data_IF_149054632835
#
_entry.id   IF_149054632835
#
_cell.length_a   1.000
_cell.length_b   1.000
_cell.length_c   1.000
_cell.angle_alpha   90.00
_cell.angle_beta   90.00
_cell.angle_gamma   90.00
#
_symmetry.space_group_name_H-M   'P 1'
#
loop_
_entity.id
_entity.type
_entity.pdbx_description
1 polymer ?
#
# COMPACT_ATOMS: atom_id res chain seq x y z
N UNK A 1 20.08 8.00 -13.11
CA UNK A 1 18.60 8.34 -14.30
C UNK A 1 18.02 7.46 -13.91
N UNK A 2 16.77 7.82 -14.09
CA UNK A 2 15.50 6.93 -14.30
C UNK A 2 14.96 7.25 -15.20
N UNK A 3 14.47 5.95 -16.07
CA UNK A 3 13.73 5.90 -16.78
C UNK A 3 12.15 5.29 -16.80
N UNK A 4 11.35 6.02 -16.95
CA UNK A 4 9.88 5.41 -16.93
C UNK A 4 9.18 4.56 -18.28
N UNK A 5 9.01 3.52 -18.17
CA UNK A 5 8.54 2.72 -19.51
C UNK A 5 7.04 2.71 -19.31
N UNK A 6 6.35 3.70 -19.75
CA UNK A 6 4.78 3.73 -20.17
C UNK A 6 3.97 4.06 -21.31
N UNK A 7 3.34 3.29 -21.72
CA UNK A 7 3.00 3.77 -23.06
C UNK A 7 1.03 4.35 -23.03
N UNK A 8 1.37 5.91 -23.01
CA UNK A 8 0.36 6.75 -22.63
C UNK A 8 0.57 8.26 -22.15
N UNK A 9 0.03 9.19 -22.15
CA UNK A 9 0.47 10.32 -21.45
C UNK A 9 0.19 10.46 -19.67
N UNK A 10 1.86 10.41 -19.59
CA UNK A 10 1.41 10.74 -17.74
C UNK A 10 2.75 11.21 -17.55
N UNK A 11 2.76 12.23 -16.24
CA UNK A 11 3.81 12.79 -15.20
C UNK A 11 4.05 11.64 -14.38
N UNK A 12 5.50 12.38 -14.23
CA UNK A 12 6.64 11.27 -13.34
C UNK A 12 7.47 12.14 -12.08
N UNK A 13 7.20 12.24 -11.27
CA UNK A 13 7.91 13.01 -10.11
C UNK A 13 8.68 12.14 -9.47
N UNK A 14 9.74 12.93 -9.07
CA UNK A 14 10.62 12.32 -8.17
C UNK A 14 11.11 12.84 -7.06
N UNK A 15 10.44 12.36 -5.74
CA UNK A 15 11.28 13.21 -4.42
C UNK A 15 12.21 12.88 -3.63
N UNK A 16 13.07 13.55 -2.59
CA UNK A 16 13.67 12.84 -1.96
C UNK A 16 13.11 13.00 -0.77
N UNK A 17 12.74 12.01 0.01
CA UNK A 17 12.16 11.90 1.19
C UNK A 17 12.81 11.92 2.32
N UNK A 18 14.33 11.32 2.35
CA UNK A 18 15.18 11.16 3.38
C UNK A 18 16.29 11.05 2.42
N UNK A 19 17.48 10.99 4.09
CA UNK A 19 18.70 9.77 3.08
C UNK A 19 18.54 8.55 2.63
N UNK A 20 18.49 8.40 0.98
CA UNK A 20 17.98 7.59 -0.05
C UNK A 20 17.19 7.32 -0.35
N UNK A 21 16.47 7.77 0.36
CA UNK A 21 14.78 7.48 0.41
C UNK A 21 13.88 8.07 -1.03
N UNK A 22 13.54 7.60 -1.97
CA UNK A 22 12.73 8.28 -2.82
C UNK A 22 11.65 8.34 -3.01
N UNK A 23 10.51 9.14 -2.71
CA UNK A 23 9.48 8.64 -3.67
C UNK A 23 9.25 9.23 -4.79
N UNK A 24 8.43 8.06 -5.81
CA UNK A 24 7.85 7.90 -7.28
C UNK A 24 6.52 8.58 -7.27
N UNK A 25 5.84 9.32 -7.78
CA UNK A 25 4.58 9.45 -8.08
C UNK A 25 4.28 9.53 -9.60
N UNK A 26 3.48 9.06 -9.97
CA UNK A 26 2.74 9.06 -11.20
C UNK A 26 1.36 9.35 -11.16
N UNK A 27 1.02 10.44 -11.95
CA UNK A 27 -0.36 11.00 -12.16
C UNK A 27 -0.25 10.86 -13.94
N UNK A 28 -1.83 10.94 -14.03
CA UNK A 28 -2.71 10.16 -15.60
C UNK A 28 -2.18 9.48 -16.00
N UNK A 29 -2.24 8.34 -15.29
CA UNK A 29 -2.39 7.28 -15.57
C UNK A 29 -3.27 6.62 -16.32
N UNK A 30 -3.45 6.55 -17.46
CA UNK A 30 -4.87 5.97 -18.27
C UNK A 30 -5.37 4.88 -18.54
N UNK A 31 -6.25 4.34 -17.61
CA UNK A 31 -6.39 2.61 -17.52
C UNK A 31 -7.31 2.70 -18.55
N UNK A 32 -6.92 1.82 -19.82
CA UNK A 32 -8.00 0.87 -20.65
C UNK A 32 -8.34 -0.58 -21.15
N UNK A 33 -8.95 -0.93 -21.79
CA UNK A 33 -9.99 -2.18 -21.71
C UNK A 33 -8.30 -3.52 -21.51
N UNK A 34 -7.62 -3.21 -21.62
CA UNK A 34 -5.97 -3.80 -21.97
C UNK A 34 -5.56 -3.78 -20.24
N UNK A 35 -4.92 -4.39 -19.73
CA UNK A 35 -4.06 -4.08 -18.21
C UNK A 35 -2.74 -3.58 -18.62
N UNK A 36 -1.24 -3.27 -18.22
CA UNK A 36 -0.67 -2.25 -18.53
C UNK A 36 0.73 -2.79 -17.46
N UNK A 37 1.64 -2.38 -18.06
CA UNK A 37 3.48 -2.76 -16.76
C UNK A 37 4.05 -1.30 -17.04
N UNK A 38 3.68 -0.54 -15.67
CA UNK A 38 4.60 0.78 -15.74
C UNK A 38 5.37 -0.09 -15.25
N UNK A 39 6.95 0.28 -15.66
CA UNK A 39 8.28 0.06 -15.96
C UNK A 39 9.32 1.52 -15.09
N UNK A 40 10.03 1.15 -13.90
CA UNK A 40 10.98 2.20 -13.49
C UNK A 40 12.12 2.03 -13.68
N UNK A 41 12.87 2.19 -14.98
CA UNK A 41 14.15 1.17 -14.62
C UNK A 41 15.54 2.32 -14.21
N UNK A 42 16.42 2.32 -13.23
CA UNK A 42 17.90 2.71 -12.93
C UNK A 42 18.68 2.13 -14.25
N UNK A 43 19.02 3.56 -14.16
CA UNK A 43 20.22 3.61 -15.15
C UNK A 43 21.44 4.16 -14.38
N UNK A 44 22.76 2.69 -14.60
CA UNK A 44 23.87 3.04 -13.87
C UNK A 44 24.77 4.48 -14.20
N UNK A 45 24.83 5.52 -13.75
CA UNK A 45 25.20 6.85 -14.18
C UNK A 45 25.98 7.41 -12.82
N UNK A 46 26.93 8.49 -13.00
CA UNK A 46 27.69 9.06 -11.85
C UNK A 46 27.25 9.36 -10.64
N UNK A 47 25.87 9.08 -10.12
CA UNK A 47 25.21 9.35 -9.53
C UNK A 47 25.32 8.50 -7.87
N UNK A 48 26.52 7.48 -7.79
CA UNK A 48 26.68 6.83 -6.93
C UNK A 48 25.39 5.64 -5.91
N UNK A 49 24.09 5.44 -7.10
CA UNK A 49 23.53 4.69 -6.71
C UNK A 49 23.91 2.79 -7.22
N UNK A 50 24.11 2.16 -6.07
CA UNK A 50 23.88 0.77 -6.58
C UNK A 50 22.93 0.62 -7.64
N UNK A 51 23.68 -0.64 -8.43
CA UNK A 51 22.72 -0.76 -9.12
C UNK A 51 21.65 -1.33 -8.35
N UNK A 52 20.70 -1.40 -8.85
CA UNK A 52 19.74 -1.77 -8.48
C UNK A 52 17.92 -2.65 -9.79
N UNK A 53 17.47 -3.47 -9.28
CA UNK A 53 16.48 -4.13 -9.90
C UNK A 53 15.81 -3.06 -10.57
N UNK A 54 15.45 -3.38 -11.94
CA UNK A 54 13.92 -2.57 -12.04
C UNK A 54 12.53 -3.31 -11.54
N UNK A 55 11.58 -1.89 -11.33
CA UNK A 55 10.72 -1.87 -10.43
C UNK A 55 9.61 -1.80 -11.72
N UNK A 56 8.46 -3.13 -11.33
CA UNK A 56 7.43 -3.43 -12.30
C UNK A 56 5.90 -3.37 -11.61
N UNK A 57 5.19 -2.62 -11.91
CA UNK A 57 3.90 -2.10 -11.56
C UNK A 57 2.92 -2.75 -12.23
N UNK A 58 2.19 -3.54 -11.96
CA UNK A 58 1.12 -3.53 -12.77
C UNK A 58 -0.11 -3.06 -12.38
N UNK A 59 -0.69 -2.69 -13.81
CA UNK A 59 -1.52 -1.17 -14.00
C UNK A 59 -3.29 -1.81 -14.71
N UNK A 60 -4.10 -2.77 -13.95
CA UNK A 60 -4.95 -3.36 -14.50
C UNK A 60 -5.73 -2.57 -15.41
N UNK A 61 -6.47 -3.26 -16.05
CA UNK A 61 -7.23 -2.71 -17.12
C UNK A 61 -8.58 -1.74 -16.49
N UNK A 62 -9.42 -0.91 -17.15
CA UNK A 62 -10.04 -0.15 -16.31
C UNK A 62 -11.63 -1.01 -16.19
N UNK A 63 -12.13 -1.19 -15.26
CA UNK A 63 -13.08 -1.38 -14.70
C UNK A 63 -13.44 -3.17 -14.11
N UNK A 64 -12.13 -3.19 -13.80
CA UNK A 64 -11.16 -4.03 -12.76
C UNK A 64 -11.19 -3.60 -11.56
N UNK A 65 -11.79 -3.68 -10.42
CA UNK A 65 -11.62 -3.54 -9.22
C UNK A 65 -10.99 -4.36 -8.32
N UNK A 66 -9.94 -4.06 -7.87
CA UNK A 66 -8.09 -4.36 -6.99
C UNK A 66 -7.74 -3.61 -6.26
N UNK A 67 -7.22 -4.04 -5.50
CA UNK A 67 -6.34 -3.76 -4.40
C UNK A 67 -4.93 -3.35 -5.25
N UNK A 68 -4.51 -1.80 -5.37
CA UNK A 68 -3.24 -1.67 -5.66
C UNK A 68 -1.99 -1.70 -4.98
N UNK A 69 -2.39 -1.32 -3.58
CA UNK A 69 -1.50 -1.74 -2.37
C UNK A 69 -1.98 -0.95 -1.35
N UNK A 70 -1.41 -0.91 0.05
CA UNK A 70 -1.39 -0.38 1.08
C UNK A 70 -0.25 -0.25 1.45
N UNK A 71 -0.21 1.02 2.44
CA UNK A 71 1.09 1.52 3.06
C UNK A 71 0.54 2.06 4.35
N UNK A 72 1.77 1.85 5.52
CA UNK A 72 1.42 2.56 6.97
C UNK A 72 1.40 4.10 6.55
N UNK A 73 1.03 4.99 7.34
CA UNK A 73 0.46 6.36 7.25
C UNK A 73 0.51 7.03 8.07
N UNK A 74 0.82 8.07 8.39
CA UNK A 74 0.44 8.94 9.80
C UNK A 74 2.64 9.16 10.15
N UNK A 75 2.40 9.79 11.23
CA UNK A 75 3.65 10.08 11.64
C UNK A 75 4.43 9.25 13.37
N UNK A 76 3.17 8.26 12.95
CA UNK A 76 3.16 7.69 14.73
C UNK A 76 3.00 5.86 13.82
N UNK A 77 2.82 6.09 12.23
CA UNK A 77 3.06 4.48 11.48
C UNK A 77 0.93 3.89 12.56
N UNK A 78 0.36 4.62 12.86
CA UNK A 78 -0.89 4.49 13.55
C UNK A 78 -1.63 4.70 12.36
N UNK A 79 -1.26 4.20 10.95
CA UNK A 79 -2.92 4.14 9.69
C UNK A 79 -2.40 3.64 8.82
N UNK A 80 -3.29 2.57 8.35
CA UNK A 80 -3.05 2.30 7.01
C UNK A 80 -3.71 2.79 5.95
N UNK A 81 -2.94 3.08 4.49
CA UNK A 81 -4.37 3.57 3.21
C UNK A 81 -4.42 2.75 2.66
N UNK A 82 -4.88 2.37 2.46
CA UNK A 82 -5.17 1.09 0.90
C UNK A 82 -5.95 1.72 -0.07
N UNK A 83 -4.97 1.64 -1.26
CA UNK A 83 -5.07 2.38 -2.54
C UNK A 83 -6.19 1.23 -3.56
N UNK A 84 -6.96 0.91 -4.09
CA UNK A 84 -8.09 0.51 -5.07
C UNK A 84 -7.67 1.14 -6.40
N UNK A 85 -8.01 0.17 -7.70
CA UNK A 85 -8.31 0.43 -8.62
C UNK A 85 -9.47 1.87 -8.97
N UNK A 86 -10.60 1.38 -8.03
CA UNK A 86 -11.62 2.20 -8.07
C UNK A 86 -12.23 2.74 -7.31
N UNK A 87 -13.41 3.59 -6.72
CA UNK A 87 -13.81 4.23 -6.16
C UNK A 87 -14.18 3.30 -5.12
N UNK A 88 -14.24 3.13 -3.80
CA UNK A 88 -14.98 2.24 -3.08
C UNK A 88 -16.35 2.92 -2.77
N UNK A 89 -17.44 1.74 -2.63
CA UNK A 89 -18.67 2.02 -2.20
C UNK A 89 -19.14 2.01 -0.78
N UNK A 90 -19.25 3.40 -0.62
CA UNK A 90 -19.85 3.98 0.67
C UNK A 90 -20.86 3.29 1.54
N UNK A 91 -21.80 2.45 0.70
CA UNK A 91 -23.02 1.81 1.07
C UNK A 91 -22.76 0.39 1.54
N UNK A 92 -21.37 0.06 1.81
CA UNK A 92 -20.79 -1.43 2.26
C UNK A 92 -20.55 -1.12 3.52
N UNK A 93 -20.92 -2.09 4.57
CA UNK A 93 -20.26 -2.74 5.81
C UNK A 93 -18.81 -3.09 5.38
N UNK A 94 -17.86 -1.91 6.04
CA UNK A 94 -16.41 -3.01 6.04
C UNK A 94 -16.31 -4.03 7.03
N UNK A 95 -17.03 -4.22 8.06
CA UNK A 95 -17.10 -5.17 9.12
C UNK A 95 -16.90 -6.42 8.36
N UNK A 96 -15.82 -7.33 8.62
CA UNK A 96 -15.63 -8.43 8.07
C UNK A 96 -15.35 -8.40 6.50
N UNK A 97 -15.38 -7.12 5.75
CA UNK A 97 -14.62 -7.20 4.77
C UNK A 97 -13.34 -7.00 4.88
N UNK A 98 -12.92 -6.45 6.08
CA UNK A 98 -11.37 -5.77 5.93
C UNK A 98 -11.22 -6.56 7.32
N UNK A 99 -10.04 -6.99 7.63
CA UNK A 99 -9.58 -7.13 8.59
C UNK A 99 -7.87 -7.21 9.31
N UNK A 100 -7.60 -6.64 10.45
CA UNK A 100 -6.42 -6.26 10.83
C UNK A 100 -5.93 -7.06 12.03
N UNK A 101 -4.99 -7.92 12.25
CA UNK A 101 -4.55 -8.73 12.99
C UNK A 101 -2.97 -8.19 13.54
N UNK A 102 -2.53 -8.32 14.19
CA UNK A 102 -0.85 -8.15 14.73
C UNK A 102 -0.07 -9.06 15.81
N UNK A 103 0.56 -9.60 15.37
CA UNK A 103 1.55 -10.32 15.94
C UNK A 103 2.31 -9.71 16.74
N UNK A 104 2.62 -9.86 18.23
CA UNK A 104 3.94 -9.67 19.38
C UNK A 104 4.42 -10.85 19.71
N UNK A 105 5.49 -10.85 19.46
CA UNK A 105 7.35 -12.09 20.15
C UNK A 105 7.57 -11.97 21.42
N UNK A 106 6.83 -12.39 22.47
CA UNK A 106 7.18 -12.39 23.72
C UNK A 106 7.97 -13.33 24.54
N UNK A 107 9.47 -13.12 24.81
CA UNK A 107 10.10 -14.86 25.50
C UNK A 107 10.02 -16.16 24.06
N UNK A 108 9.65 -16.08 22.82
CA UNK A 108 10.17 -16.85 22.13
C UNK A 108 8.91 -17.60 21.59
N UNK A 109 7.45 -16.96 22.30
CA UNK A 109 6.20 -17.57 21.67
C UNK A 109 5.98 -15.92 21.25
N UNK A 110 5.30 -16.59 19.70
CA UNK A 110 4.31 -15.48 18.89
C UNK A 110 3.14 -15.47 18.79
N UNK A 111 2.28 -14.76 19.59
CA UNK A 111 0.76 -15.03 19.74
C UNK A 111 0.21 -14.07 18.80
N UNK A 112 -0.54 -14.04 18.08
CA UNK A 112 -1.35 -13.18 17.30
C UNK A 112 -2.79 -12.49 17.67
N UNK A 113 -2.78 -11.62 17.66
CA UNK A 113 -4.29 -10.96 18.15
C UNK A 113 -5.67 -9.18 17.26
N UNK A 114 -6.25 -9.76 17.63
CA UNK A 114 -7.48 -8.72 16.52
C UNK A 114 -7.21 -7.80 16.41
N UNK A 115 -6.84 -7.01 15.81
CA UNK A 115 -6.82 -5.36 15.40
C UNK A 115 -7.95 -4.86 15.73
N UNK A 116 -8.40 -3.69 16.56
CA UNK A 116 -9.69 -3.26 16.38
C UNK A 116 -9.21 -1.41 15.37
N UNK A 117 -10.41 -1.46 14.79
CA UNK A 117 -10.22 0.09 13.71
C UNK A 117 -11.20 0.71 13.66
N UNK A 118 -10.61 2.13 12.87
CA UNK A 118 -12.09 2.94 12.67
C UNK A 118 -11.58 3.23 11.06
N UNK A 119 -12.60 3.86 10.40
CA UNK A 119 -12.02 4.10 8.62
C UNK A 119 -12.90 4.91 8.51
N UNK A 120 -12.32 5.50 7.27
CA UNK A 120 -12.85 6.76 6.34
C UNK A 120 -12.16 6.16 5.05
N UNK A 121 -13.51 6.46 4.31
CA UNK A 121 -13.44 6.18 2.78
C UNK A 121 -13.27 7.62 2.00
N UNK A 122 -12.07 8.11 1.10
CA UNK A 122 -11.87 9.14 0.59
C UNK A 122 -11.35 8.50 -0.75
N UNK A 123 -12.70 8.57 -1.47
CA UNK A 123 -12.78 8.20 -3.25
C UNK A 123 -11.90 6.22 -3.17
N UNK A 124 -11.44 6.34 -3.77
CA UNK A 124 -10.34 5.21 -4.15
C UNK A 124 -9.36 4.54 -3.05
N UNK A 125 -9.23 5.31 -1.91
CA UNK A 125 -8.63 5.12 -0.65
C UNK A 125 -9.04 4.99 0.30
N UNK A 126 -9.00 3.90 1.03
CA UNK A 126 -9.48 3.35 1.77
C UNK A 126 -8.55 3.63 3.40
N UNK A 127 -8.53 4.66 4.48
CA UNK A 127 -7.85 4.92 5.69
C UNK A 127 -8.72 3.81 6.76
N UNK A 128 -7.58 3.52 7.43
CA UNK A 128 -7.85 2.44 8.51
C UNK A 128 -6.89 3.32 10.07
N UNK A 129 -7.59 3.51 10.65
CA UNK A 129 -7.02 4.28 12.42
C UNK A 129 -7.08 3.06 13.18
N UNK A 130 -6.15 2.69 14.14
CA UNK A 130 -5.80 1.89 14.73
C UNK A 130 -5.20 2.74 16.52
N UNK A 131 -5.47 2.07 17.31
CA UNK A 131 -4.70 1.91 18.49
C UNK A 131 -3.47 1.40 18.25
N UNK A 132 -2.05 2.33 19.20
CA UNK A 132 -0.75 1.57 19.16
C UNK A 132 -0.97 0.90 20.00
N UNK A 133 -0.15 -1.03 19.38
CA UNK A 133 0.13 -1.89 20.04
C UNK A 133 1.52 -2.02 19.78
N UNK A 134 1.86 -2.81 20.38
CA UNK A 134 3.16 -3.50 20.61
C UNK A 134 3.29 -4.43 19.75
N UNK A 135 3.23 -4.36 18.33
CA UNK A 135 3.52 -5.40 17.18
C UNK A 135 4.40 -5.31 16.70
N UNK A 136 4.54 -6.92 16.58
CA UNK A 136 6.34 -7.49 15.62
C UNK A 136 5.78 -7.10 14.26
N UNK A 137 4.29 -7.46 13.96
CA UNK A 137 3.65 -7.57 12.83
C UNK A 137 2.40 -7.61 12.47
N UNK A 138 1.85 -6.30 11.39
CA UNK A 138 0.49 -6.18 11.22
C UNK A 138 0.28 -6.72 9.89
N UNK A 139 -0.63 -7.34 10.34
CA UNK A 139 -1.12 -8.15 9.08
C UNK A 139 -2.76 -7.40 8.65
N UNK A 140 -3.02 -7.31 7.72
CA UNK A 140 -4.00 -6.51 6.73
C UNK A 140 -4.66 -7.66 5.99
N UNK A 141 -5.70 -7.90 5.47
CA UNK A 141 -6.79 -8.66 4.80
C UNK A 141 -8.11 -8.26 4.74
N UNK A 142 -8.06 -8.16 2.69
CA UNK A 142 -9.19 -7.47 2.53
C UNK A 142 -9.84 -8.75 1.52
N UNK A 143 -11.28 -8.26 2.15
CA UNK A 143 -12.38 -9.75 1.49
C UNK A 143 -12.31 -9.78 -0.21
N UNK A 144 -12.35 -10.85 -1.00
CA UNK A 144 -12.85 -10.91 -2.20
C UNK A 144 -14.45 -10.17 -2.78
N UNK A 145 -15.20 -10.02 -1.52
CA UNK A 145 -16.50 -9.19 -1.53
C UNK A 145 -16.35 -8.14 -1.53
N UNK A 146 -15.24 -7.18 -1.35
CA UNK A 146 -15.32 -5.61 -1.15
C UNK A 146 -15.81 -5.24 -2.82
N UNK A 147 -16.32 -3.74 -1.68
CA UNK A 147 -16.91 -3.80 -3.71
C UNK A 147 -16.59 -1.97 -4.36
N UNK A 148 -16.67 -1.76 -5.05
CA UNK A 148 -16.32 -0.55 -5.95
C UNK A 148 -17.84 0.60 -5.73
N UNK A 149 -17.70 1.62 -5.93
CA UNK A 149 -19.03 2.19 -6.41
C UNK A 149 -20.56 1.38 -7.65
N UNK A 150 -19.58 0.77 -8.60
CA UNK A 150 -20.69 0.08 -9.63
C UNK A 150 -20.85 -1.30 -8.81
N UNK A 151 -20.52 -1.78 -7.93
CA UNK A 151 -20.75 -3.06 -7.70
C UNK A 151 -19.79 -4.22 -7.84
N UNK A 152 -18.66 -4.21 -8.40
CA UNK A 152 -17.80 -4.53 -8.85
C UNK A 152 -17.26 -5.22 -7.53
N UNK A 153 -16.75 -6.54 -7.60
CA UNK A 153 -15.79 -7.20 -6.82
C UNK A 153 -14.41 -7.28 -6.67
N UNK A 154 -13.32 -7.04 -5.74
CA UNK A 154 -12.11 -7.83 -6.04
C UNK A 154 -12.10 -8.71 -6.28
N UNK A 155 -12.72 -9.97 -5.62
CA UNK A 155 -12.83 -11.54 -6.27
C UNK A 155 -12.00 -12.49 -5.64
N UNK A 156 -10.58 -12.00 -4.92
CA UNK A 156 -9.84 -12.74 -4.32
C UNK A 156 -9.50 -12.29 -3.15
N UNK A 157 -9.15 -12.77 -2.04
CA UNK A 157 -8.76 -12.15 -0.46
C UNK A 157 -7.38 -11.45 -1.17
N UNK A 158 -6.85 -10.53 -0.75
CA UNK A 158 -5.63 -9.76 -0.26
C UNK A 158 -5.39 -9.45 0.68
N UNK A 159 -4.35 -10.08 0.80
CA UNK A 159 -3.39 -9.83 2.25
C UNK A 159 -1.60 -9.08 2.24
N UNK A 160 -1.53 -8.62 3.29
CA UNK A 160 -0.32 -7.49 3.23
C UNK A 160 0.44 -7.52 4.20
N UNK A 161 1.51 -7.83 5.08
CA UNK A 161 1.98 -7.87 6.09
C UNK A 161 2.86 -6.64 6.28
N UNK A 162 2.86 -5.87 7.32
CA UNK A 162 4.01 -4.81 7.69
C UNK A 162 5.13 -5.08 8.83
N UNK A 163 5.79 -4.96 8.82
CA UNK A 163 6.79 -4.64 9.69
C UNK A 163 5.92 -3.28 10.75
N UNK A 164 5.98 -3.66 11.98
CA UNK A 164 5.64 -2.95 12.69
C UNK A 164 6.96 -2.67 13.80
N UNK A 165 7.68 -3.26 14.03
CA UNK A 165 8.96 -2.91 14.71
C UNK A 165 9.68 -1.52 14.81
N UNK A 166 8.74 -0.70 15.83
CA UNK A 166 9.33 0.76 16.03
C UNK A 166 10.78 0.57 16.43
N UNK A 167 11.85 1.34 15.68
CA UNK A 167 12.97 1.97 16.46
C UNK A 167 12.88 1.78 17.92
N UNK A 168 13.13 1.30 18.67
CA UNK A 168 13.31 1.94 20.34
C UNK A 168 14.31 3.24 20.35
N UNK A 169 13.60 4.21 21.22
CA UNK A 169 14.30 5.31 20.83
C UNK A 169 15.81 5.23 22.01
N UNK A 170 16.95 4.66 21.00
CA UNK A 170 18.08 4.61 21.98
C UNK A 170 18.19 5.50 22.47
N UNK A 171 18.33 5.90 23.68
CA UNK A 171 18.91 7.11 24.37
C UNK A 171 20.57 6.64 25.10
N UNK A 172 20.95 7.36 23.89
CA UNK A 172 22.32 7.44 24.78
C UNK A 172 22.44 8.84 25.37
N UNK A 173 23.19 8.27 26.79
CA UNK A 173 23.65 8.96 28.00
C UNK A 173 25.23 9.67 28.04
#
# INVERSE_FOLDING_TARGET
LLEFGWSGNATFEVKETGRQKYTFTASGLERNAQAKVLTIKFKPGNTGFPACDNLYFDIPAAGIFSVMGAELSGDNRQSIDITFTEPLSKAQNLAGLIELSYTRTEYGSTDRYRLNFTSKVNDNVLRLYYEPCDATTIELTVDGALRDMHGNTIGERWTKVFNASNPKPEVSF
#
